data_IF_912277526788
#
_entry.id   IF_912277526788
#
_cell.length_a   1.000
_cell.length_b   1.000
_cell.length_c   1.000
_cell.angle_alpha   90.00
_cell.angle_beta   90.00
_cell.angle_gamma   90.00
#
_symmetry.space_group_name_H-M   'P 1'
#
loop_
_entity.id
_entity.type
_entity.pdbx_description
1 polymer ?
#
# COMPACT_ATOMS: atom_id res chain seq x y z
N UNK A 1 -20.04 70.03 39.85
CA UNK A 1 -20.15 68.61 39.46
C UNK A 1 -20.24 68.02 38.16
N UNK A 2 -19.00 68.03 37.53
CA UNK A 2 -18.65 67.97 35.95
C UNK A 2 -17.62 66.76 35.90
N UNK A 3 -16.79 66.77 37.00
CA UNK A 3 -15.25 66.10 36.54
C UNK A 3 -15.08 64.77 37.11
N UNK A 4 -16.36 63.07 37.59
CA UNK A 4 -16.18 62.74 38.28
C UNK A 4 -16.80 61.70 37.39
N UNK A 5 -17.38 61.25 36.29
CA UNK A 5 -17.80 60.58 35.34
C UNK A 5 -16.86 59.93 34.81
N UNK A 6 -15.52 60.60 34.37
CA UNK A 6 -14.93 59.96 33.17
C UNK A 6 -13.83 58.66 33.60
N UNK A 7 -13.82 58.43 34.88
CA UNK A 7 -13.19 57.73 35.33
C UNK A 7 -13.12 56.33 35.14
N UNK A 8 -14.28 55.99 35.83
CA UNK A 8 -15.21 54.61 35.92
C UNK A 8 -15.36 53.87 34.31
N UNK A 9 -15.20 54.29 33.65
CA UNK A 9 -15.33 53.30 31.88
C UNK A 9 -14.58 52.78 31.23
N UNK A 10 -12.73 52.95 32.02
CA UNK A 10 -11.78 52.65 31.27
C UNK A 10 -11.66 51.35 31.60
N UNK A 11 -11.81 51.09 32.97
CA UNK A 11 -11.43 49.48 33.81
C UNK A 11 -12.06 48.33 33.17
N UNK A 12 -13.45 48.40 32.30
CA UNK A 12 -14.31 47.06 32.33
C UNK A 12 -13.69 47.06 31.06
N UNK A 13 -12.76 47.50 30.11
CA UNK A 13 -12.46 46.73 28.62
C UNK A 13 -11.23 45.77 28.66
N UNK A 14 -10.39 46.28 29.77
CA UNK A 14 -9.48 45.17 30.18
C UNK A 14 -9.89 43.90 31.08
N UNK A 15 -10.83 43.67 32.01
CA UNK A 15 -11.34 42.06 32.39
C UNK A 15 -12.12 41.69 30.97
N UNK A 16 -12.35 42.18 30.18
CA UNK A 16 -12.81 41.36 28.68
C UNK A 16 -11.90 40.94 27.79
N UNK A 17 -10.65 41.67 27.90
CA UNK A 17 -9.20 41.21 27.08
C UNK A 17 -8.79 40.19 27.93
N UNK A 18 -8.23 39.99 28.95
CA UNK A 18 -7.97 38.95 29.86
C UNK A 18 -9.26 37.52 29.55
N UNK A 19 -9.87 37.76 29.91
CA UNK A 19 -10.80 36.66 30.38
C UNK A 19 -11.42 35.70 28.75
N UNK A 20 -10.84 36.74 27.75
CA UNK A 20 -11.32 36.37 26.61
C UNK A 20 -10.35 35.63 25.58
N UNK A 21 -8.89 36.48 26.22
CA UNK A 21 -7.65 35.28 26.16
C UNK A 21 -7.08 34.58 27.32
N UNK A 22 -8.10 34.38 27.98
CA UNK A 22 -7.83 33.11 28.69
C UNK A 22 -8.95 32.12 28.27
N UNK A 23 -9.67 32.23 27.99
CA UNK A 23 -10.86 31.40 26.74
C UNK A 23 -10.59 30.94 25.74
N UNK A 24 -9.80 31.96 25.13
CA UNK A 24 -9.23 31.34 23.75
C UNK A 24 -8.13 30.49 23.66
N UNK A 25 -6.71 30.47 24.40
CA UNK A 25 -5.68 30.01 25.07
C UNK A 25 -5.89 28.64 25.36
N UNK A 26 -7.39 28.34 26.29
CA UNK A 26 -8.26 27.17 26.71
C UNK A 26 -8.81 26.68 25.83
N UNK A 27 -9.31 27.39 24.44
CA UNK A 27 -10.05 26.61 23.52
C UNK A 27 -8.60 26.63 22.33
N UNK A 28 -8.13 27.12 22.47
CA UNK A 28 -6.47 26.89 21.32
C UNK A 28 -5.64 25.46 21.84
N UNK A 29 -5.39 24.82 22.57
CA UNK A 29 -5.39 23.71 22.50
C UNK A 29 -5.98 22.73 21.48
N UNK A 30 -5.75 23.06 20.56
CA UNK A 30 -5.96 22.15 19.40
C UNK A 30 -4.96 20.84 19.73
N UNK A 31 -6.10 19.85 20.07
CA UNK A 31 -5.61 18.36 20.89
C UNK A 31 -4.90 17.33 19.25
N UNK A 32 -4.04 18.26 18.81
CA UNK A 32 -3.52 17.71 17.25
C UNK A 32 -3.22 16.10 17.43
N UNK A 33 -4.17 15.30 17.13
CA UNK A 33 -4.31 13.93 17.24
C UNK A 33 -2.97 13.22 17.78
N UNK A 34 -2.39 12.37 18.78
CA UNK A 34 -1.15 12.58 19.30
C UNK A 34 -0.16 11.45 18.19
N UNK A 35 -0.33 11.84 17.46
CA UNK A 35 1.17 10.87 16.57
C UNK A 35 2.12 10.73 17.55
N UNK A 36 2.16 9.34 17.99
CA UNK A 36 3.29 9.08 18.33
C UNK A 36 4.75 9.06 17.85
N UNK A 37 5.80 9.55 18.41
CA UNK A 37 7.25 9.65 18.09
C UNK A 37 7.39 8.75 18.13
N UNK A 38 8.01 7.90 17.35
CA UNK A 38 9.40 6.61 17.11
C UNK A 38 10.12 6.88 17.56
N UNK A 39 10.84 5.62 18.43
CA UNK A 39 12.49 5.70 18.65
C UNK A 39 13.49 5.71 17.80
N UNK A 40 14.47 5.65 18.26
CA UNK A 40 15.82 5.30 17.35
C UNK A 40 15.72 4.52 16.19
N UNK A 41 16.01 4.37 14.78
CA UNK A 41 15.82 3.02 14.05
C UNK A 41 14.33 2.51 13.71
N UNK A 42 13.31 3.35 14.57
CA UNK A 42 11.96 2.74 14.02
C UNK A 42 11.43 3.93 13.17
N UNK A 43 10.08 3.59 12.29
CA UNK A 43 9.33 4.12 11.60
C UNK A 43 7.83 3.78 11.99
N UNK A 44 7.31 4.83 11.75
CA UNK A 44 6.06 5.14 12.30
C UNK A 44 4.94 4.35 11.05
N UNK A 45 3.88 3.61 11.01
CA UNK A 45 3.02 2.83 10.30
C UNK A 45 1.92 3.58 11.09
N UNK A 46 0.73 3.49 9.79
CA UNK A 46 -0.63 2.82 10.92
C UNK A 46 -1.96 2.32 9.47
N UNK A 47 -2.63 2.23 9.70
CA UNK A 47 -3.66 1.41 9.47
C UNK A 47 -5.38 2.12 9.91
N UNK A 48 -6.44 1.36 9.33
CA UNK A 48 -7.44 2.27 9.92
C UNK A 48 -8.24 1.05 10.43
N UNK A 49 -8.65 1.22 12.20
CA UNK A 49 -9.41 0.08 12.66
C UNK A 49 -10.57 0.17 12.41
N UNK A 50 -11.47 -0.33 12.26
CA UNK A 50 -12.97 0.03 12.08
C UNK A 50 -14.06 -0.67 13.28
N UNK A 51 -14.87 -0.30 13.32
CA UNK A 51 -15.83 -0.69 14.61
C UNK A 51 -16.06 -2.23 14.82
N UNK A 52 -16.32 -2.68 15.90
CA UNK A 52 -16.20 -4.47 15.76
C UNK A 52 -17.40 -5.07 16.58
N UNK A 53 -18.21 -4.35 16.54
CA UNK A 53 -19.66 -4.74 16.74
C UNK A 53 -20.88 -4.05 16.70
N UNK A 54 -22.14 -4.15 16.69
CA UNK A 54 -23.24 -3.63 16.79
C UNK A 54 -24.11 -3.78 17.94
N UNK A 55 -24.04 -2.94 18.78
CA UNK A 55 -24.75 -2.89 20.08
C UNK A 55 -26.24 -3.08 20.53
N UNK A 56 -26.33 -1.51 19.24
CA UNK A 56 -28.18 -1.82 19.27
C UNK A 56 -28.58 -0.70 17.94
N UNK A 57 -29.88 -1.10 17.25
CA UNK A 57 -30.33 -0.20 16.03
C UNK A 57 -32.10 0.29 16.85
N UNK A 58 -32.57 1.34 16.08
CA UNK A 58 -33.21 1.90 16.92
C UNK A 58 -34.16 2.20 15.37
N UNK A 59 -35.26 2.20 15.14
CA UNK A 59 -36.19 2.53 13.45
C UNK A 59 -35.95 0.65 12.64
N UNK A 60 -35.52 1.38 11.65
CA UNK A 60 -35.74 0.17 10.41
C UNK A 60 -34.39 0.75 9.97
N UNK A 61 -33.34 -0.79 10.25
CA UNK A 61 -32.03 -0.86 10.06
C UNK A 61 -32.05 -2.13 8.90
N UNK A 62 -31.09 -2.34 7.74
CA UNK A 62 -31.03 -3.32 7.19
C UNK A 62 -29.29 -3.43 7.07
N UNK A 63 -29.18 -4.75 7.03
CA UNK A 63 -27.75 -5.36 6.99
C UNK A 63 -26.26 -4.34 8.18
N UNK A 64 -26.92 -4.31 9.16
CA UNK A 64 -26.66 -3.85 9.95
C UNK A 64 -24.69 -3.87 10.54
N UNK A 65 -24.54 -5.30 10.34
CA UNK A 65 -23.09 -5.92 10.24
C UNK A 65 -22.28 -5.15 9.07
N UNK A 66 -22.89 -4.58 8.30
CA UNK A 66 -21.88 -4.50 6.75
C UNK A 66 -21.39 -3.24 7.38
N UNK A 67 -21.60 -2.27 8.33
CA UNK A 67 -21.04 -1.14 9.29
C UNK A 67 -19.78 -1.52 9.79
N UNK A 68 -19.35 -2.89 9.92
CA UNK A 68 -18.28 -3.26 10.75
C UNK A 68 -17.46 -3.74 10.26
N UNK A 69 -15.78 -3.32 10.62
CA UNK A 69 -14.58 -3.13 10.22
C UNK A 69 -14.32 -1.94 9.19
N UNK A 70 -13.33 -2.47 8.22
CA UNK A 70 -12.90 -1.16 7.37
C UNK A 70 -13.66 -0.77 6.27
N UNK A 71 -14.29 0.08 5.46
CA UNK A 71 -14.92 0.68 4.73
C UNK A 71 -14.42 -0.88 3.52
N UNK A 72 -15.54 -0.94 2.71
CA UNK A 72 -15.27 -1.99 1.97
C UNK A 72 -16.42 -1.56 0.67
N UNK A 73 -17.80 -0.92 0.66
CA UNK A 73 -18.51 -0.63 -0.39
C UNK A 73 -19.86 -1.61 0.26
N UNK A 74 -19.96 -2.71 1.04
CA UNK A 74 -20.86 -3.18 1.24
C UNK A 74 -21.85 -2.09 2.68
N UNK A 75 -22.83 -2.02 2.12
CA UNK A 75 -23.60 -0.99 3.48
C UNK A 75 -24.83 -1.09 4.39
N UNK A 76 -24.56 -0.90 5.31
CA UNK A 76 -25.70 -0.73 6.47
C UNK A 76 -26.81 0.69 5.95
N UNK A 77 -27.82 0.27 5.51
CA UNK A 77 -28.84 1.34 5.32
C UNK A 77 -29.89 1.50 6.30
N UNK A 78 -29.70 2.65 6.82
CA UNK A 78 -30.32 3.66 7.75
C UNK A 78 -31.44 4.27 7.54
N UNK A 79 -32.89 3.60 7.22
CA UNK A 79 -33.80 4.37 7.08
C UNK A 79 -33.80 5.83 7.93
N UNK A 80 -34.95 6.54 7.38
CA UNK A 80 -35.68 7.77 8.00
C UNK A 80 -36.12 7.42 9.32
N UNK A 81 -35.36 8.30 10.07
CA UNK A 81 -36.54 8.04 11.63
C UNK A 81 -35.25 7.06 11.85
N UNK A 82 -34.16 6.48 11.70
CA UNK A 82 -33.40 5.26 12.53
C UNK A 82 -32.54 5.45 13.21
N UNK A 83 -31.80 4.54 14.09
CA UNK A 83 -30.21 4.99 14.37
C UNK A 83 -29.59 3.70 14.75
N UNK A 84 -28.27 3.60 14.45
CA UNK A 84 -27.45 2.18 14.68
C UNK A 84 -25.96 2.96 15.95
N UNK A 85 -26.09 1.82 16.97
CA UNK A 85 -24.74 2.35 17.60
C UNK A 85 -23.70 1.33 17.53
N UNK A 86 -22.31 1.20 17.65
CA UNK A 86 -21.32 0.65 17.14
C UNK A 86 -20.53 0.58 18.10
N UNK A 87 -19.81 -0.03 18.66
CA UNK A 87 -18.31 -0.50 19.41
C UNK A 87 -17.02 -0.77 18.73
N UNK A 88 -16.48 0.37 19.31
CA UNK A 88 -15.20 0.41 18.62
C UNK A 88 -14.16 -0.57 19.13
N UNK A 89 -13.99 -1.41 19.99
CA UNK A 89 -13.67 -2.23 20.76
C UNK A 89 -12.62 -2.07 21.97
N UNK A 90 -12.35 -0.55 21.89
CA UNK A 90 -11.42 -0.09 23.04
C UNK A 90 -12.16 1.61 22.81
N UNK A 91 -11.81 2.11 23.77
CA UNK A 91 -11.98 3.38 24.56
C UNK A 91 -10.43 4.27 23.35
N UNK A 92 -11.08 5.29 22.49
CA UNK A 92 -10.66 6.52 21.50
C UNK A 92 -10.52 7.50 22.52
N UNK A 93 -9.06 8.09 22.94
CA UNK A 93 -9.16 9.19 23.54
C UNK A 93 -9.89 10.22 22.86
N UNK A 94 -9.65 11.17 23.13
CA UNK A 94 -9.94 12.56 22.50
C UNK A 94 -8.67 13.22 22.08
N UNK A 95 -9.20 14.06 20.52
CA UNK A 95 -8.38 14.23 19.64
C UNK A 95 -8.45 13.51 18.96
N UNK A 96 -8.53 11.68 18.61
CA UNK A 96 -8.61 11.09 17.98
C UNK A 96 -9.48 11.58 16.76
N UNK A 97 -9.03 11.20 15.01
CA UNK A 97 -10.26 11.31 14.05
C UNK A 97 -10.65 10.38 14.00
N UNK A 98 -11.76 10.36 13.80
CA UNK A 98 -13.13 9.12 13.43
C UNK A 98 -13.03 9.73 11.89
N UNK A 99 -13.59 8.27 11.58
CA UNK A 99 -13.96 8.35 10.16
C UNK A 99 -15.04 7.87 9.64
N UNK A 100 -15.80 8.28 8.89
CA UNK A 100 -17.33 7.74 8.16
C UNK A 100 -17.52 7.95 7.33
N UNK A 101 -17.67 6.74 6.14
CA UNK A 101 -18.08 6.02 5.25
C UNK A 101 -19.93 6.30 5.30
N UNK A 102 -19.76 6.86 3.94
CA UNK A 102 -21.61 6.90 4.10
C UNK A 102 -21.99 7.61 2.75
N UNK A 103 -23.29 6.82 2.28
CA UNK A 103 -24.07 7.61 0.97
C UNK A 103 -25.19 7.91 1.31
N UNK A 104 -26.01 9.30 0.74
CA UNK A 104 -27.49 9.37 1.17
C UNK A 104 -27.79 9.17 -0.29
N UNK A 105 -29.34 9.44 -0.56
CA UNK A 105 -30.61 9.22 -1.44
C UNK A 105 -30.77 10.71 -1.44
N UNK A 106 -30.68 11.17 -0.37
CA UNK A 106 -31.31 13.33 -0.14
C UNK A 106 -30.52 13.72 0.71
N UNK A 107 -30.92 15.02 0.91
CA UNK A 107 -30.52 15.94 1.76
C UNK A 107 -31.29 16.69 3.20
N UNK A 108 -32.57 16.04 3.31
CA UNK A 108 -33.83 16.30 4.00
C UNK A 108 -33.37 16.59 5.22
N UNK A 109 -32.49 15.64 6.10
CA UNK A 109 -31.96 15.74 7.45
C UNK A 109 -30.21 15.12 6.97
N UNK A 110 -30.01 15.70 8.46
CA UNK A 110 -28.29 15.33 8.23
C UNK A 110 -28.15 14.33 9.18
N UNK A 111 -27.04 13.32 8.77
CA UNK A 111 -26.95 12.28 9.68
C UNK A 111 -26.22 12.69 11.02
N UNK A 112 -26.65 12.37 12.05
CA UNK A 112 -26.29 12.84 13.32
C UNK A 112 -25.28 11.77 14.15
N UNK A 113 -24.31 12.44 14.28
CA UNK A 113 -22.77 11.57 15.07
C UNK A 113 -22.52 11.45 16.14
N UNK A 114 -22.98 10.57 17.21
CA UNK A 114 -23.21 10.58 18.89
C UNK A 114 -21.82 9.97 19.21
N UNK A 115 -21.71 10.07 20.36
CA UNK A 115 -20.16 9.26 21.11
C UNK A 115 -20.67 9.14 22.77
N UNK A 116 -20.17 8.02 22.57
CA UNK A 116 -20.55 7.74 24.52
C UNK A 116 -19.27 6.60 24.74
N UNK A 117 -18.89 6.83 26.10
CA UNK A 117 -18.05 5.96 26.81
C UNK A 117 -18.42 4.90 27.11
N UNK A 118 -19.75 4.57 27.40
CA UNK A 118 -20.85 3.44 27.98
C UNK A 118 -21.91 3.18 26.53
N UNK A 119 -22.24 2.24 26.47
CA UNK A 119 -23.31 1.51 25.88
C UNK A 119 -24.67 1.96 26.01
N UNK A 120 -24.68 2.43 27.49
CA UNK A 120 -25.89 3.02 27.58
C UNK A 120 -26.12 4.42 27.67
N UNK A 121 -25.25 5.08 27.21
CA UNK A 121 -25.00 6.52 27.03
C UNK A 121 -24.39 6.99 28.38
N UNK A 122 -24.93 8.45 28.94
CA UNK A 122 -25.31 9.43 27.83
C UNK A 122 -24.92 9.70 26.11
N UNK A 123 -25.30 9.76 25.22
CA UNK A 123 -24.85 10.23 24.20
C UNK A 123 -24.73 11.69 23.41
N UNK A 124 -23.21 12.36 23.53
CA UNK A 124 -23.16 13.28 23.29
C UNK A 124 -23.00 13.25 21.48
N UNK A 125 -23.65 14.20 20.67
CA UNK A 125 -23.78 14.45 19.70
C UNK A 125 -22.83 15.53 19.36
N UNK A 126 -21.94 14.83 18.41
CA UNK A 126 -20.31 15.85 18.19
C UNK A 126 -20.09 16.25 16.55
N UNK A 127 -21.63 15.61 15.70
CA UNK A 127 -21.42 16.42 14.20
C UNK A 127 -22.38 15.93 13.51
N UNK A 128 -22.56 16.90 12.50
CA UNK A 128 -24.30 16.90 11.20
C UNK A 128 -23.12 16.79 10.09
N UNK A 129 -23.38 15.17 9.57
CA UNK A 129 -22.81 15.08 8.42
C UNK A 129 -24.05 15.21 7.72
N UNK A 130 -23.98 16.47 6.62
CA UNK A 130 -24.84 16.70 5.30
C UNK A 130 -24.90 15.30 4.58
N UNK A 131 -26.05 15.01 4.00
CA UNK A 131 -25.65 13.79 2.70
C UNK A 131 -24.95 14.89 1.65
N UNK A 132 -24.23 13.63 1.26
CA UNK A 132 -23.16 14.17 -0.22
C UNK A 132 -23.77 14.46 -1.32
N UNK A 133 -24.07 15.21 -1.78
CA UNK A 133 -24.76 16.34 -3.00
C UNK A 133 -23.67 15.75 -3.49
N UNK A 134 -23.77 15.00 -4.70
CA UNK A 134 -22.98 15.10 -6.14
C UNK A 134 -24.46 14.67 -6.61
N UNK A 135 -24.52 15.46 -7.60
CA UNK A 135 -25.34 15.47 -8.54
C UNK A 135 -26.35 14.03 -8.91
N UNK A 136 -27.41 14.39 -8.71
CA UNK A 136 -29.12 13.52 -8.75
C UNK A 136 -28.19 12.22 -9.48
N UNK A 137 -28.51 11.14 -9.01
CA UNK A 137 -28.35 10.08 -8.98
C UNK A 137 -26.88 9.42 -8.93
N UNK A 138 -26.00 10.40 -8.36
CA UNK A 138 -24.38 9.75 -7.54
C UNK A 138 -24.76 8.97 -6.66
N UNK A 139 -24.41 7.78 -6.61
CA UNK A 139 -24.21 6.69 -5.83
C UNK A 139 -22.67 6.92 -5.07
N UNK A 140 -22.39 8.57 -5.12
CA UNK A 140 -20.91 8.00 -4.38
C UNK A 140 -20.77 7.92 -3.41
N UNK A 141 -19.66 7.00 -2.42
CA UNK A 141 -19.28 6.81 -0.78
C UNK A 141 -18.38 7.94 -0.86
N UNK A 142 -18.59 8.43 0.18
CA UNK A 142 -17.87 9.68 0.66
C UNK A 142 -17.75 9.43 2.23
N UNK A 143 -16.21 9.50 2.89
CA UNK A 143 -16.24 9.48 3.97
C UNK A 143 -16.17 10.90 4.55
N UNK A 144 -16.18 11.44 5.98
CA UNK A 144 -15.90 12.39 6.45
C UNK A 144 -15.32 12.02 7.90
N UNK A 145 -14.02 13.05 8.31
CA UNK A 145 -13.52 13.23 9.35
C UNK A 145 -14.14 14.15 10.37
N UNK A 146 -13.92 13.63 11.60
CA UNK A 146 -14.62 14.11 12.61
C UNK A 146 -13.61 14.07 13.71
N UNK A 147 -13.14 15.02 14.51
CA UNK A 147 -12.00 15.10 16.12
C UNK A 147 -12.64 14.57 17.12
N UNK A 148 -12.72 13.60 17.29
CA UNK A 148 -13.42 13.69 18.43
C UNK A 148 -13.60 14.10 20.18
N UNK A 149 -14.14 15.13 20.51
CA UNK A 149 -14.16 15.96 22.01
C UNK A 149 -13.85 15.42 23.08
N UNK A 150 -14.00 13.95 23.03
CA UNK A 150 -14.25 13.16 24.60
C UNK A 150 -13.87 11.62 23.83
N UNK A 151 -13.49 11.23 25.15
CA UNK A 151 -13.09 9.67 25.35
C UNK A 151 -14.05 9.22 24.78
N UNK A 152 -14.03 7.99 23.78
CA UNK A 152 -15.09 7.27 23.12
C UNK A 152 -15.20 5.66 22.77
N UNK A 153 -15.74 5.39 23.04
CA UNK A 153 -16.04 3.66 22.91
C UNK A 153 -16.75 3.45 22.14
N UNK A 154 -17.84 4.05 22.20
CA UNK A 154 -19.48 3.66 21.04
C UNK A 154 -19.94 4.78 20.68
N UNK A 155 -20.00 4.78 19.01
CA UNK A 155 -20.78 5.70 18.08
C UNK A 155 -21.95 5.57 18.16
N UNK A 156 -22.76 5.83 18.19
CA UNK A 156 -24.15 6.52 17.37
C UNK A 156 -24.50 7.09 16.25
N UNK A 157 -25.23 6.82 15.27
CA UNK A 157 -25.45 6.94 14.01
C UNK A 157 -26.42 7.14 13.78
N UNK A 158 -27.73 8.71 13.79
CA UNK A 158 -28.63 8.19 13.60
C UNK A 158 -29.67 9.50 12.60
N UNK A 159 -30.58 9.41 12.25
CA UNK A 159 -31.25 10.67 10.95
C UNK A 159 -32.82 10.43 11.37
N UNK A 160 -33.66 11.35 11.04
CA UNK A 160 -34.97 11.65 11.27
C UNK A 160 -35.58 11.92 9.94
N UNK A 161 -34.84 11.73 8.99
CA UNK A 161 -35.98 12.08 7.74
C UNK A 161 -35.19 11.70 6.14
N UNK A 162 -34.03 11.32 6.07
CA UNK A 162 -33.40 10.86 5.58
C UNK A 162 -32.48 9.23 5.64
N UNK A 163 -32.72 8.40 3.93
CA UNK A 163 -31.89 7.50 4.58
C UNK A 163 -30.88 7.79 4.03
N UNK A 164 -29.34 6.75 4.73
CA UNK A 164 -27.97 6.82 4.98
C UNK A 164 -27.63 5.28 4.35
N UNK A 165 -26.90 5.27 3.16
CA UNK A 165 -26.29 4.03 3.36
C UNK A 165 -24.96 4.15 3.95
N UNK A 166 -24.34 3.53 5.13
CA UNK A 166 -23.22 3.41 5.77
C UNK A 166 -22.05 2.08 5.32
N UNK A 167 -21.36 2.67 5.10
CA UNK A 167 -20.47 1.78 4.90
C UNK A 167 -19.23 1.13 6.07
N UNK A 168 -18.52 2.03 6.86
CA UNK A 168 -17.97 1.55 8.04
C UNK A 168 -17.93 3.11 9.08
N UNK A 169 -17.28 2.85 10.49
CA UNK A 169 -16.82 3.65 11.10
C UNK A 169 -16.01 3.49 11.75
N UNK A 170 -14.43 4.19 11.45
CA UNK A 170 -13.07 3.80 11.15
C UNK A 170 -12.33 5.10 11.99
N UNK A 171 -10.95 4.66 12.05
CA UNK A 171 -10.12 5.54 13.24
C UNK A 171 -9.00 5.14 13.15
N UNK A 172 -7.64 6.03 12.37
CA UNK A 172 -6.29 5.57 12.24
C UNK A 172 -5.88 4.59 13.47
N UNK A 173 -5.33 3.86 13.19
CA UNK A 173 -3.97 3.06 14.80
C UNK A 173 -2.53 3.28 14.14
N UNK A 174 -1.82 3.92 15.39
CA UNK A 174 -0.20 4.01 14.52
C UNK A 174 0.15 3.20 15.06
N UNK A 175 1.16 2.54 14.67
CA UNK A 175 2.02 1.89 15.48
C UNK A 175 3.99 2.13 15.01
N UNK A 176 4.59 2.25 16.21
CA UNK A 176 6.24 2.48 15.48
C UNK A 176 6.23 0.79 15.56
N UNK A 177 7.26 0.68 14.35
CA UNK A 177 7.37 -0.88 13.93
C UNK A 177 9.27 -0.15 13.80
N UNK A 178 9.93 -1.57 13.44
CA UNK A 178 11.31 -1.50 13.61
C UNK A 178 11.70 -0.64 11.92
N UNK A 179 12.43 -0.16 11.43
CA UNK A 179 13.17 0.10 10.34
C UNK A 179 13.16 -1.11 9.53
N UNK A 180 12.43 -1.76 8.38
CA UNK A 180 13.26 -2.94 7.81
C UNK A 180 14.43 -2.75 7.10
N UNK A 181 14.90 -1.87 7.04
CA UNK A 181 16.05 -1.61 6.60
C UNK A 181 17.03 -0.89 7.81
N UNK A 182 18.00 -2.56 7.77
CA UNK A 182 18.80 -2.18 8.67
C UNK A 182 20.52 -1.71 8.23
N UNK A 183 20.89 -0.92 9.45
CA UNK A 183 21.86 0.45 9.35
C UNK A 183 23.14 -0.84 9.35
N UNK A 184 23.86 -0.94 8.51
CA UNK A 184 24.95 -1.62 8.00
C UNK A 184 26.26 -1.71 8.19
N UNK A 185 27.14 -2.41 8.65
CA UNK A 185 28.04 -2.23 9.71
C UNK A 185 29.15 -0.98 8.66
N UNK A 186 30.45 -0.42 9.20
CA UNK A 186 31.60 -0.34 8.31
C UNK A 186 32.16 -1.00 7.32
N UNK A 187 31.84 -0.54 6.09
CA UNK A 187 32.42 -1.25 5.52
C UNK A 187 31.47 -2.63 4.52
N UNK A 188 29.84 -2.35 4.79
CA UNK A 188 28.77 -3.01 4.75
C UNK A 188 28.15 -1.86 3.72
N UNK A 189 27.17 -2.25 2.40
CA UNK A 189 26.65 -1.16 2.20
C UNK A 189 25.12 -2.34 1.98
N UNK A 190 24.19 -1.41 1.95
CA UNK A 190 22.50 -1.78 2.36
C UNK A 190 22.56 -2.38 0.68
N UNK A 191 21.77 -3.54 0.13
CA UNK A 191 21.28 -4.03 -0.54
C UNK A 191 19.76 -4.21 -0.68
N UNK A 192 19.14 -3.76 -1.81
CA UNK A 192 17.62 -3.72 -1.45
C UNK A 192 17.31 -4.33 -2.78
N UNK A 193 16.36 -5.33 -2.67
CA UNK A 193 15.66 -6.01 -4.24
C UNK A 193 14.33 -6.45 -4.08
N UNK A 194 13.18 -6.19 -5.09
CA UNK A 194 12.03 -6.43 -4.74
C UNK A 194 11.86 -8.45 -5.30
N UNK A 195 10.87 -8.55 -4.32
CA UNK A 195 10.19 -10.07 -3.98
C UNK A 195 8.81 -9.98 -4.39
N UNK A 196 8.54 -10.93 -5.64
CA UNK A 196 6.83 -11.24 -5.51
C UNK A 196 6.59 -12.65 -4.56
N UNK A 197 5.05 -12.33 -3.96
CA UNK A 197 4.30 -13.34 -3.49
C UNK A 197 5.07 -15.28 -3.79
N UNK A 198 5.12 -15.55 -3.71
CA UNK A 198 5.82 -17.31 -4.14
C UNK A 198 4.18 -17.88 -4.26
N UNK A 199 3.67 -18.12 -3.89
CA UNK A 199 2.06 -18.93 -4.48
C UNK A 199 0.69 -18.24 -4.02
N UNK A 200 -0.31 -18.91 -5.13
CA UNK A 200 -1.28 -18.51 -4.43
C UNK A 200 -2.22 -19.71 -3.40
N UNK A 201 -2.31 -19.03 -1.88
CA UNK A 201 -2.87 -19.74 -0.76
C UNK A 201 -4.36 -20.17 -0.99
N UNK A 202 -4.91 -19.41 -1.42
CA UNK A 202 -6.36 -19.47 -1.58
C UNK A 202 -7.43 -18.55 -2.41
N UNK A 203 -8.60 -18.49 -2.95
CA UNK A 203 -9.30 -17.98 -3.46
C UNK A 203 -10.72 -17.58 -3.49
N UNK A 204 -11.44 -16.98 -3.11
CA UNK A 204 -12.88 -17.21 -2.96
C UNK A 204 -13.92 -16.41 -4.19
N UNK A 205 -14.79 -17.23 -4.14
CA UNK A 205 -15.49 -16.24 -5.49
C UNK A 205 -14.92 -16.88 -6.74
N UNK A 206 -15.04 -16.19 -7.93
CA UNK A 206 -14.42 -16.01 -9.61
C UNK A 206 -13.11 -15.70 -9.18
N UNK A 207 -12.13 -16.35 -9.24
CA UNK A 207 -10.50 -15.68 -9.54
C UNK A 207 -10.30 -16.56 -11.15
N UNK A 208 -10.12 -15.51 -12.08
CA UNK A 208 -9.21 -16.44 -13.24
C UNK A 208 -8.04 -15.91 -13.24
N UNK A 209 -7.01 -17.36 -13.46
CA UNK A 209 -5.74 -17.11 -14.00
C UNK A 209 -4.91 -16.40 -12.23
N UNK A 210 -5.05 -17.29 -11.71
CA UNK A 210 -4.94 -16.92 -10.10
C UNK A 210 -3.35 -16.85 -9.85
N UNK A 211 -2.35 -17.89 -10.68
CA UNK A 211 -1.21 -18.05 -10.20
C UNK A 211 -0.25 -16.79 -11.18
N UNK A 212 -1.23 -16.42 -12.22
CA UNK A 212 -0.57 -14.86 -12.83
C UNK A 212 -0.43 -13.67 -11.62
N UNK A 213 -0.55 -14.02 -10.60
CA UNK A 213 -0.74 -12.70 -9.60
C UNK A 213 0.50 -12.45 -8.68
N UNK A 214 1.23 -13.95 -9.25
CA UNK A 214 2.35 -14.39 -8.02
C UNK A 214 3.82 -13.96 -9.19
N UNK A 215 4.76 -13.97 -8.20
CA UNK A 215 6.25 -13.43 -9.03
C UNK A 215 6.63 -12.22 -9.02
N UNK A 216 7.46 -11.74 -9.74
CA UNK A 216 7.28 -10.11 -10.18
C UNK A 216 6.56 -10.04 -11.38
N UNK A 217 5.92 -8.49 -11.79
CA UNK A 217 5.27 -8.01 -12.60
C UNK A 217 5.57 -8.25 -13.83
N UNK A 218 4.62 -9.01 -14.78
CA UNK A 218 5.54 -9.87 -16.04
C UNK A 218 3.97 -9.01 -17.20
N UNK A 219 2.86 -8.56 -16.52
CA UNK A 219 1.94 -8.01 -17.11
C UNK A 219 0.75 -9.08 -17.64
N UNK A 220 1.18 -10.05 -17.07
CA UNK A 220 0.07 -11.22 -17.28
C UNK A 220 -0.83 -11.01 -15.68
N UNK A 221 -2.10 -11.69 -16.23
CA UNK A 221 -3.11 -10.72 -14.52
C UNK A 221 -3.68 -11.57 -14.33
N UNK A 222 -3.94 -11.89 -13.05
CA UNK A 222 -5.29 -12.63 -12.54
C UNK A 222 -6.53 -11.53 -12.23
N UNK A 223 -7.67 -12.30 -13.13
CA UNK A 223 -8.76 -11.15 -12.25
C UNK A 223 -9.38 -12.48 -11.42
N UNK A 224 -10.12 -10.53 -10.63
CA UNK A 224 -10.87 -11.15 -9.69
C UNK A 224 -12.28 -10.29 -9.89
N UNK A 225 -13.05 -11.05 -9.75
CA UNK A 225 -14.23 -10.52 -10.37
C UNK A 225 -15.50 -11.12 -8.86
N UNK A 226 -15.64 -9.81 -7.75
CA UNK A 226 -16.30 -10.23 -6.68
C UNK A 226 -15.59 -11.12 -5.98
N UNK A 227 -14.62 -10.97 -5.86
CA UNK A 227 -14.10 -12.50 -5.67
C UNK A 227 -12.51 -11.81 -4.20
N UNK A 228 -11.74 -12.93 -3.54
CA UNK A 228 -10.77 -12.55 -3.04
C UNK A 228 -9.63 -13.83 -3.36
N UNK A 229 -8.25 -12.99 -3.81
CA UNK A 229 -7.69 -13.79 -3.59
C UNK A 229 -6.23 -13.54 -2.36
N UNK A 230 -5.71 -14.50 -2.30
CA UNK A 230 -4.46 -14.78 -1.09
C UNK A 230 -3.40 -15.56 -1.43
N UNK A 231 -2.64 -14.80 -1.35
CA UNK A 231 -1.23 -14.98 -1.74
C UNK A 231 -0.51 -14.64 -0.66
N UNK A 232 0.67 -16.41 -0.47
CA UNK A 232 1.69 -16.51 0.47
C UNK A 232 2.99 -15.58 -0.52
N UNK A 233 3.66 -14.74 0.89
CA UNK A 233 4.96 -14.18 0.60
C UNK A 233 6.23 -15.29 1.08
N UNK A 234 5.76 -16.52 1.23
CA UNK A 234 6.61 -17.41 0.73
C UNK A 234 7.49 -17.69 2.74
N UNK A 235 7.44 -16.37 3.18
CA UNK A 235 8.23 -16.12 4.51
C UNK A 235 7.79 -15.23 5.41
N UNK A 236 8.01 -14.85 6.40
CA UNK A 236 7.48 -13.45 7.09
C UNK A 236 7.95 -12.43 6.83
N UNK A 237 7.71 -11.65 6.02
CA UNK A 237 7.46 -10.27 5.82
C UNK A 237 7.51 -9.37 7.48
N UNK A 238 8.96 -8.32 7.47
CA UNK A 238 8.78 -7.49 8.85
C UNK A 238 7.83 -6.36 8.31
N UNK A 239 7.10 -5.85 9.50
CA UNK A 239 6.55 -4.27 9.36
C UNK A 239 7.48 -3.83 9.09
N UNK A 240 7.00 -2.38 8.67
CA UNK A 240 7.04 -1.41 8.32
C UNK A 240 7.93 -1.58 6.69
N UNK A 241 7.80 -2.84 6.41
CA UNK A 241 8.00 -2.96 4.49
C UNK A 241 7.37 -2.41 3.66
N UNK A 242 7.32 -1.73 2.14
CA UNK A 242 6.57 -1.21 1.47
C UNK A 242 5.94 -2.45 0.55
N UNK A 243 4.62 -3.12 0.59
CA UNK A 243 4.13 -3.79 -0.10
C UNK A 243 3.37 -3.06 -1.53
N UNK A 244 3.91 -3.78 -2.89
CA UNK A 244 3.78 -3.01 -3.74
C UNK A 244 2.73 -3.62 -4.72
N UNK A 245 1.88 -3.54 -4.95
CA UNK A 245 0.99 -4.03 -5.60
C UNK A 245 0.98 -3.59 -7.04
N UNK A 246 0.80 -4.25 -8.55
CA UNK A 246 0.99 -3.72 -9.54
C UNK A 246 -0.38 -4.19 -10.01
N UNK A 247 -1.43 -3.16 -10.57
CA UNK A 247 -2.76 -3.58 -10.86
C UNK A 247 -3.56 -2.69 -11.86
N UNK A 248 -4.66 -3.00 -12.91
CA UNK A 248 -5.53 -1.92 -12.92
C UNK A 248 -7.18 -2.72 -12.42
N UNK A 249 -8.00 -1.98 -13.52
CA UNK A 249 -9.51 -2.38 -13.11
C UNK A 249 -9.94 -2.22 -14.03
N UNK A 250 -11.40 -2.48 -14.35
CA UNK A 250 -11.93 -2.70 -15.52
C UNK A 250 -12.88 -1.19 -15.77
N UNK A 251 -13.06 -0.79 -14.84
CA UNK A 251 -13.51 0.84 -14.98
C UNK A 251 -12.45 1.44 -14.03
N UNK A 252 -12.78 3.02 -14.39
CA UNK A 252 -11.97 3.55 -13.63
C UNK A 252 -12.30 4.51 -12.42
N UNK A 253 -13.45 4.54 -11.66
CA UNK A 253 -14.39 4.39 -10.47
C UNK A 253 -14.93 3.07 -10.07
N UNK A 254 -14.38 1.79 -9.88
CA UNK A 254 -14.85 0.49 -9.19
C UNK A 254 -14.78 0.84 -7.46
N UNK A 255 -15.50 -0.01 -7.21
CA UNK A 255 -15.11 0.21 -5.29
C UNK A 255 -14.11 -0.43 -4.84
N UNK A 256 -13.34 0.21 -4.33
CA UNK A 256 -11.80 0.15 -3.84
C UNK A 256 -11.74 -1.22 -3.55
N UNK A 257 -10.11 -1.90 -4.58
CA UNK A 257 -9.24 -3.08 -3.59
C UNK A 257 -8.99 -3.11 -2.23
N UNK A 258 -9.67 -3.81 -1.82
CA UNK A 258 -8.82 -4.20 -0.45
C UNK A 258 -7.90 -5.02 -0.13
N UNK A 259 -6.87 -4.82 0.82
CA UNK A 259 -6.19 -4.81 0.95
C UNK A 259 -5.84 -5.55 2.37
N UNK A 260 -5.50 -6.46 2.82
CA UNK A 260 -5.61 -7.30 4.03
C UNK A 260 -4.44 -7.62 4.13
N UNK A 261 -3.65 -8.17 5.76
CA UNK A 261 -2.31 -8.71 5.66
C UNK A 261 -2.63 -9.62 7.03
N UNK A 262 -2.20 -10.67 7.08
CA UNK A 262 -2.20 -11.97 7.69
C UNK A 262 -0.36 -12.86 8.34
N UNK A 263 -0.05 -13.13 9.53
CA UNK A 263 0.88 -14.13 9.69
C UNK A 263 0.56 -15.25 9.44
N UNK A 264 -0.57 -16.19 9.44
CA UNK A 264 -1.52 -17.06 9.46
C UNK A 264 -2.42 -16.83 7.87
N UNK A 265 -2.24 -18.25 7.20
CA UNK A 265 -3.15 -18.82 5.93
C UNK A 265 -4.79 -18.86 6.23
N UNK A 266 -5.05 -18.81 7.75
CA UNK A 266 -6.56 -18.76 7.94
C UNK A 266 -6.66 -17.01 8.74
N UNK A 267 -6.33 -16.60 8.71
CA UNK A 267 -5.62 -15.14 9.46
C UNK A 267 -6.12 -15.71 10.90
N UNK A 268 -6.60 -14.43 11.97
CA UNK A 268 -7.11 -13.09 11.73
C UNK A 268 -6.63 -12.38 10.68
N UNK A 269 -6.87 -11.84 9.24
CA UNK A 269 -6.68 -11.03 8.29
C UNK A 269 -6.90 -9.38 8.97
N UNK A 270 -5.57 -8.55 8.78
CA UNK A 270 -6.27 -6.62 9.40
C UNK A 270 -5.63 -6.40 8.33
N UNK A 271 -6.91 -5.16 7.62
CA UNK A 271 -7.25 -4.64 6.54
C UNK A 271 -6.12 -3.31 6.80
N UNK A 272 -5.09 -3.28 5.94
CA UNK A 272 -3.95 -2.47 6.03
C UNK A 272 -4.52 -1.03 4.87
N UNK A 273 -5.48 -0.79 4.29
CA UNK A 273 -5.71 0.32 3.23
C UNK A 273 -6.44 -0.84 2.40
N UNK A 274 -6.72 0.20 1.12
CA UNK A 274 -7.03 -0.32 -0.18
C UNK A 274 -6.69 0.70 -1.06
N UNK A 275 -6.72 0.16 -2.79
CA UNK A 275 -6.84 1.12 -3.80
C UNK A 275 -8.42 1.55 -4.83
N UNK A 276 -7.97 2.81 -4.78
CA UNK A 276 -9.09 3.03 -5.72
C UNK A 276 -8.61 2.29 -7.35
N UNK A 277 -9.54 1.98 -8.15
CA UNK A 277 -9.41 1.46 -9.47
C UNK A 277 -9.10 2.88 -10.52
N UNK A 278 -8.22 1.88 -11.23
CA UNK A 278 -8.04 2.70 -12.68
C UNK A 278 -7.99 2.16 -13.73
N UNK A 279 -8.47 2.32 -14.53
CA UNK A 279 -8.30 1.72 -15.79
C UNK A 279 -7.23 1.42 -16.95
N UNK A 280 -5.99 1.73 -15.87
CA UNK A 280 -4.71 1.61 -16.77
C UNK A 280 -3.92 0.87 -15.61
N UNK A 281 -2.93 0.13 -15.86
CA UNK A 281 -2.33 -0.40 -14.90
C UNK A 281 -1.30 0.66 -14.27
N UNK A 282 -1.35 0.44 -12.82
CA UNK A 282 -0.48 1.27 -12.19
C UNK A 282 0.37 0.55 -10.84
N UNK A 283 0.85 1.57 -10.16
CA UNK A 283 1.82 0.34 -8.63
C UNK A 283 0.94 1.07 -7.74
N UNK A 284 0.84 0.18 -6.60
CA UNK A 284 0.25 0.89 -5.04
C UNK A 284 0.77 0.61 -4.37
N UNK A 285 0.89 1.16 -3.20
CA UNK A 285 2.09 1.02 -1.95
C UNK A 285 1.44 1.21 -1.01
N UNK A 286 1.29 -0.16 -0.09
CA UNK A 286 1.38 0.29 1.25
C UNK A 286 2.05 -0.32 2.29
N UNK A 287 2.38 0.65 3.45
CA UNK A 287 3.26 0.04 4.52
C UNK A 287 2.85 -1.47 5.49
N UNK A 288 3.17 -1.90 5.74
CA UNK A 288 3.08 -3.16 6.63
C UNK A 288 3.05 -2.71 7.92
N UNK A 289 1.60 -2.77 8.84
CA UNK A 289 1.76 -2.15 9.66
C UNK A 289 1.86 -3.39 11.05
N UNK A 290 2.79 -4.08 10.38
CA UNK A 290 2.79 -6.07 11.21
C UNK A 290 3.47 -6.58 10.28
N UNK A 291 4.18 -7.49 11.08
CA UNK A 291 4.60 -8.52 10.07
C UNK A 291 3.57 -9.49 9.45
N UNK A 292 4.16 -9.91 8.18
CA UNK A 292 2.33 -10.18 7.59
C UNK A 292 3.63 -11.25 6.43
N UNK A 293 2.88 -12.78 6.25
CA UNK A 293 3.44 -13.81 5.37
C UNK A 293 2.19 -13.96 4.18
N UNK A 294 0.79 -13.45 4.82
CA UNK A 294 -0.49 -13.47 3.71
C UNK A 294 -0.77 -12.64 3.54
N UNK A 295 -1.00 -12.14 2.07
CA UNK A 295 -1.50 -10.61 1.52
C UNK A 295 -3.64 -11.36 1.01
N UNK A 296 -4.33 -10.84 1.61
CA UNK A 296 -5.86 -10.71 0.91
C UNK A 296 -6.15 -9.58 0.15
N UNK A 297 -6.57 -9.93 -0.98
CA UNK A 297 -6.99 -8.77 -1.98
C UNK A 297 -8.13 -9.14 -2.15
N UNK A 298 -9.07 -8.16 -2.03
CA UNK A 298 -10.46 -8.76 -1.95
C UNK A 298 -11.29 -7.56 -2.98
N UNK A 299 -12.41 -7.66 -3.44
CA UNK A 299 -13.48 -6.97 -3.75
C UNK A 299 -14.74 -7.36 -3.03
N UNK A 300 -15.80 -6.29 -1.84
CA UNK A 300 -16.81 -6.18 -1.61
C UNK A 300 -18.17 -6.53 -2.23
N UNK A 301 -17.77 -5.84 -3.75
CA UNK A 301 -19.58 -5.69 -4.19
C UNK A 301 -19.43 -6.37 -5.54
N UNK A 302 -20.51 -6.35 -6.03
CA UNK A 302 -21.09 -6.91 -7.66
C UNK A 302 -20.18 -5.93 -8.71
N UNK A 303 -19.96 -6.00 -10.00
CA UNK A 303 -19.72 -4.84 -11.56
C UNK A 303 -18.70 -4.49 -11.04
N UNK A 304 -17.43 -4.71 -10.34
CA UNK A 304 -16.06 -4.47 -10.46
C UNK A 304 -15.33 -5.68 -10.58
N UNK A 305 -14.15 -5.28 -11.92
CA UNK A 305 -13.16 -6.33 -11.73
C UNK A 305 -11.86 -5.85 -11.76
N UNK A 306 -11.09 -6.40 -11.13
CA UNK A 306 -9.35 -5.86 -10.70
C UNK A 306 -8.68 -7.28 -11.73
N UNK A 307 -7.78 -6.37 -12.14
CA UNK A 307 -6.66 -7.39 -12.92
C UNK A 307 -5.32 -6.85 -12.06
N UNK A 308 -4.79 -8.16 -11.52
CA UNK A 308 -3.55 -8.45 -10.29
C UNK A 308 -2.29 -8.79 -11.58
N UNK A 309 -1.46 -7.96 -11.45
CA UNK A 309 -0.13 -8.56 -12.29
C UNK A 309 1.14 -9.32 -11.17
N UNK A 310 0.62 -8.28 -10.25
CA UNK A 310 1.72 -9.02 -8.63
C UNK A 310 1.79 -7.90 -7.52
N UNK A 311 1.71 -9.11 -6.55
CA UNK A 311 2.26 -8.08 -5.32
C UNK A 311 3.68 -8.67 -4.81
N UNK A 312 4.67 -6.90 -4.82
CA UNK A 312 5.96 -7.24 -4.02
C UNK A 312 5.89 -6.81 -3.42
N UNK A 313 7.31 -6.60 -2.46
CA UNK A 313 7.85 -6.32 -1.49
C UNK A 313 9.40 -6.24 -1.40
N UNK A 314 10.09 -5.20 -0.41
CA UNK A 314 11.66 -5.68 -0.49
C UNK A 314 12.20 -6.43 0.47
N UNK A 315 13.66 -6.69 0.04
CA UNK A 315 14.23 -7.94 0.79
C UNK A 315 15.57 -6.83 0.64
N UNK A 316 15.83 -6.49 2.05
CA UNK A 316 17.10 -6.08 2.71
C UNK A 316 18.04 -7.03 3.21
N UNK A 317 19.31 -6.09 2.92
CA UNK A 317 20.00 -6.96 3.45
C UNK A 317 21.64 -6.32 3.54
N UNK A 318 22.03 -6.22 4.60
CA UNK A 318 23.76 -6.08 4.09
C UNK A 318 24.78 -6.69 3.50
N UNK A 319 25.53 -6.26 2.56
CA UNK A 319 26.17 -6.87 2.12
C UNK A 319 27.65 -6.50 2.12
N UNK A 320 28.89 -7.26 2.32
CA UNK A 320 30.11 -6.59 2.40
C UNK A 320 30.36 -5.44 0.83
N UNK A 321 30.71 -4.28 1.29
CA UNK A 321 31.25 -3.70 -0.01
C UNK A 321 32.00 -4.58 -0.87
N UNK A 322 32.04 -4.57 -2.28
CA UNK A 322 32.97 -5.20 -2.74
C UNK A 322 34.20 -4.44 -2.42
N UNK A 323 34.72 -4.47 -1.51
CA UNK A 323 36.29 -4.00 -1.39
C UNK A 323 37.30 -5.08 -1.87
N UNK A 324 37.61 -4.74 -3.00
CA UNK A 324 39.31 -4.34 -3.46
C UNK A 324 40.20 -4.31 -2.04
N UNK A 325 40.41 -4.63 -1.15
CA UNK A 325 41.41 -4.39 -0.37
C UNK A 325 42.26 -3.69 -0.39
N UNK A 326 42.53 -2.55 -1.41
CA UNK A 326 43.66 -1.57 -1.79
C UNK A 326 44.68 -1.34 -0.40
N UNK A 327 45.55 -1.68 -0.45
CA UNK A 327 47.30 -1.51 0.62
C UNK A 327 46.57 0.21 1.27
N UNK A 328 47.14 0.39 2.35
CA UNK A 328 47.30 2.09 2.57
C UNK A 328 47.63 2.82 1.57
N UNK A 329 47.42 3.86 1.01
CA UNK A 329 47.86 4.89 0.02
C UNK A 329 47.27 4.50 -1.55
N UNK A 330 46.44 3.39 -1.47
CA UNK A 330 45.50 2.73 -2.80
C UNK A 330 44.22 3.33 -2.95
N UNK A 331 43.34 3.69 -3.97
CA UNK A 331 42.53 3.79 -4.05
C UNK A 331 41.32 2.94 -5.21
N UNK A 332 40.78 2.15 -5.08
CA UNK A 332 39.89 1.32 -5.48
C UNK A 332 39.49 2.13 -7.03
N UNK A 333 39.98 2.20 -7.92
CA UNK A 333 39.55 2.69 -9.05
C UNK A 333 38.34 2.00 -9.69
N UNK A 334 36.96 2.21 -9.27
CA UNK A 334 36.03 1.43 -10.39
C UNK A 334 35.44 1.87 -11.66
N UNK A 335 36.67 1.69 -12.44
CA UNK A 335 36.45 1.82 -14.01
C UNK A 335 36.84 1.29 -14.99
N UNK A 336 36.03 -0.38 -14.69
CA UNK A 336 35.86 -1.05 -16.02
C UNK A 336 34.36 -1.90 -15.56
N UNK A 337 33.46 -1.23 -16.45
CA UNK A 337 32.82 -1.81 -16.69
C UNK A 337 32.72 -3.11 -17.93
N UNK A 338 32.71 -4.64 -16.78
CA UNK A 338 32.92 -5.56 -17.92
C UNK A 338 31.66 -6.07 -18.45
N UNK A 339 32.03 -6.05 -19.88
CA UNK A 339 31.29 -7.01 -20.59
C UNK A 339 30.59 -8.22 -20.51
N UNK A 340 29.58 -8.47 -21.10
CA UNK A 340 29.85 -10.17 -21.31
C UNK A 340 30.81 -10.68 -22.04
N UNK A 341 31.73 -11.72 -21.56
CA UNK A 341 32.36 -12.59 -22.16
C UNK A 341 32.21 -13.18 -23.70
N UNK A 342 31.30 -13.95 -23.66
CA UNK A 342 30.95 -14.68 -24.75
C UNK A 342 29.67 -15.20 -24.97
N UNK A 343 28.36 -15.27 -25.72
CA UNK A 343 27.39 -15.97 -25.53
C UNK A 343 27.45 -17.90 -25.81
N UNK A 344 26.36 -18.36 -25.11
CA UNK A 344 26.52 -19.91 -24.92
C UNK A 344 25.54 -20.56 -24.99
N UNK A 345 24.54 -20.33 -25.33
CA UNK A 345 23.26 -20.90 -25.47
C UNK A 345 22.01 -19.87 -26.21
N UNK A 346 21.45 -20.03 -27.48
CA UNK A 346 20.19 -19.51 -27.71
C UNK A 346 19.48 -20.25 -28.08
N UNK A 347 18.01 -19.92 -27.83
CA UNK A 347 16.58 -19.99 -27.91
C UNK A 347 15.86 -19.19 -28.96
N UNK A 348 15.16 -19.88 -29.61
CA UNK A 348 13.58 -18.92 -30.59
C UNK A 348 14.87 -18.44 -31.37
N UNK A 349 13.94 -17.22 -32.09
CA UNK A 349 14.56 -16.27 -32.43
C UNK A 349 15.42 -15.19 -32.25
N UNK A 350 16.68 -15.24 -31.89
CA UNK A 350 17.70 -14.73 -31.38
C UNK A 350 19.05 -14.17 -32.70
N UNK A 351 19.03 -13.06 -33.19
CA UNK A 351 19.63 -12.60 -34.18
C UNK A 351 21.09 -11.72 -33.75
N UNK A 352 22.26 -11.22 -34.09
CA UNK A 352 23.37 -10.66 -33.85
C UNK A 352 23.73 -10.77 -32.68
N UNK A 353 24.09 -12.16 -32.01
CA UNK A 353 24.24 -12.32 -31.08
C UNK A 353 25.88 -11.84 -30.26
N UNK A 354 26.84 -11.58 -31.74
CA UNK A 354 28.04 -11.00 -30.85
C UNK A 354 28.03 -9.58 -30.75
N UNK A 355 27.16 -9.09 -30.82
CA UNK A 355 26.81 -7.75 -30.08
C UNK A 355 26.68 -7.60 -29.21
N UNK A 356 26.45 -8.63 -28.19
CA UNK A 356 25.89 -8.39 -26.56
C UNK A 356 27.14 -8.60 -25.37
N UNK A 357 28.49 -9.08 -26.48
CA UNK A 357 29.81 -9.54 -26.21
C UNK A 357 30.51 -7.77 -26.15
N UNK A 358 31.17 -7.87 -24.78
CA UNK A 358 31.78 -6.82 -24.60
C UNK A 358 30.89 -5.17 -24.25
N UNK A 359 31.82 -4.25 -24.85
CA UNK A 359 31.15 -3.20 -24.44
C UNK A 359 29.93 -2.74 -25.15
N UNK A 360 29.12 -1.61 -24.81
CA UNK A 360 27.94 -1.55 -25.89
C UNK A 360 28.54 -0.85 -26.83
N UNK A 361 28.68 -1.25 -28.49
CA UNK A 361 29.35 -0.31 -29.16
C UNK A 361 27.98 0.04 -30.56
N UNK A 362 26.71 0.45 -29.55
CA UNK A 362 25.46 1.00 -31.02
C UNK A 362 24.96 0.68 -31.52
N UNK A 363 25.17 -1.00 -31.94
CA UNK A 363 24.40 -2.31 -32.92
C UNK A 363 23.86 -3.14 -31.63
N UNK A 364 22.24 -3.37 -31.49
CA UNK A 364 21.60 -4.33 -30.82
C UNK A 364 21.62 -5.61 -31.10
N UNK A 365 22.14 -6.32 -30.18
CA UNK A 365 21.51 -7.93 -30.41
C UNK A 365 20.11 -8.41 -30.33
N UNK A 366 19.47 -8.91 -31.42
CA UNK A 366 17.75 -8.57 -30.99
C UNK A 366 17.44 -10.42 -30.53
N UNK A 367 16.82 -10.27 -29.95
CA UNK A 367 16.00 -11.43 -29.44
C UNK A 367 14.26 -10.89 -29.91
N UNK A 368 13.70 -12.36 -30.22
CA UNK A 368 12.37 -12.67 -30.38
C UNK A 368 11.50 -12.98 -29.37
N UNK A 369 10.11 -12.74 -29.71
CA UNK A 369 8.96 -13.32 -28.42
C UNK A 369 9.62 -14.50 -28.10
N UNK A 370 9.08 -14.92 -27.04
CA UNK A 370 9.87 -16.54 -26.73
C UNK A 370 10.98 -16.81 -26.96
N UNK A 371 12.19 -15.73 -26.87
CA UNK A 371 13.61 -16.76 -27.51
C UNK A 371 14.33 -16.29 -26.07
N UNK A 372 15.35 -16.78 -25.88
CA UNK A 372 16.10 -16.60 -24.73
C UNK A 372 17.67 -16.44 -25.33
N UNK A 373 18.36 -15.68 -24.79
CA UNK A 373 20.12 -15.25 -25.14
C UNK A 373 21.04 -15.55 -23.62
N UNK A 374 21.46 -16.79 -23.69
CA UNK A 374 22.54 -17.17 -22.32
C UNK A 374 23.98 -16.69 -22.70
N UNK A 375 24.41 -15.77 -22.03
CA UNK A 375 25.68 -15.17 -21.81
C UNK A 375 26.93 -16.04 -20.63
N UNK A 376 28.10 -16.01 -20.77
CA UNK A 376 28.85 -16.15 -19.64
C UNK A 376 29.58 -14.58 -19.20
N UNK A 377 29.54 -14.29 -18.42
CA UNK A 377 30.11 -12.96 -17.36
C UNK A 377 31.81 -13.32 -17.24
N UNK A 378 32.31 -13.97 -17.92
CA UNK A 378 33.81 -14.63 -18.02
C UNK A 378 34.27 -14.72 -16.44
N UNK A 379 33.74 -14.55 -14.85
CA UNK A 379 33.68 -14.85 -14.33
C UNK A 379 32.96 -14.66 -13.03
N UNK A 380 32.82 -15.38 -12.21
CA UNK A 380 31.88 -14.76 -10.92
C UNK A 380 31.52 -13.90 -10.59
N UNK A 381 30.23 -13.03 -10.52
CA UNK A 381 30.45 -12.11 -10.03
C UNK A 381 29.42 -12.18 -9.04
N UNK A 382 29.66 -11.84 -7.68
CA UNK A 382 29.34 -11.68 -6.48
C UNK A 382 27.90 -10.84 -6.19
N UNK A 383 27.31 -11.41 -5.21
CA UNK A 383 25.79 -10.58 -5.34
C UNK A 383 26.54 -9.00 -4.69
N UNK A 384 25.14 -7.68 -4.73
CA UNK A 384 25.71 -7.01 -4.97
C UNK A 384 25.60 -5.88 -5.81
N UNK A 385 26.70 -6.74 -7.11
CA UNK A 385 26.95 -6.13 -8.35
C UNK A 385 25.79 -5.85 -9.51
N UNK A 386 25.61 -4.80 -9.68
CA UNK A 386 24.48 -3.57 -10.75
C UNK A 386 24.89 -4.26 -11.90
N UNK A 387 23.93 -5.16 -12.84
CA UNK A 387 24.34 -5.51 -13.86
C UNK A 387 23.29 -3.96 -14.60
N UNK A 388 24.20 -3.47 -16.03
CA UNK A 388 23.63 -2.91 -16.84
C UNK A 388 23.35 -3.27 -17.49
N UNK A 389 22.35 -2.93 -18.62
CA UNK A 389 21.44 -3.07 -19.80
C UNK A 389 20.81 -1.86 -20.70
N UNK A 390 21.38 -1.95 -21.89
CA UNK A 390 21.20 -1.36 -22.45
C UNK A 390 20.65 -1.70 -23.96
N UNK A 391 19.04 -1.49 -23.73
CA UNK A 391 17.89 -1.95 -24.62
C UNK A 391 17.16 -0.93 -25.41
N UNK A 392 16.08 -2.04 -26.07
CA UNK A 392 14.76 -1.23 -26.78
C UNK A 392 14.02 -2.04 -27.43
N UNK A 393 12.97 -2.37 -26.96
CA UNK A 393 11.70 -2.99 -27.81
C UNK A 393 11.02 -2.47 -28.54
N UNK A 394 10.79 -3.42 -29.91
CA UNK A 394 10.39 -3.17 -30.59
C UNK A 394 8.49 -3.32 -30.22
N UNK A 395 7.85 -3.56 -29.50
CA UNK A 395 6.48 -3.61 -28.55
C UNK A 395 6.71 -3.38 -27.35
N UNK A 396 5.66 -2.38 -27.01
CA UNK A 396 5.14 -2.32 -25.19
C UNK A 396 5.22 -3.51 -24.34
N UNK A 397 4.76 -4.42 -24.96
CA UNK A 397 3.78 -5.60 -24.28
C UNK A 397 5.13 -6.52 -23.49
N UNK A 398 5.99 -7.05 -23.94
CA UNK A 398 7.36 -8.12 -23.36
C UNK A 398 7.67 -7.10 -22.64
N UNK A 399 8.20 -7.74 -21.38
CA UNK A 399 9.43 -6.65 -20.46
C UNK A 399 10.33 -7.87 -20.69
N UNK A 400 12.09 -7.59 -20.84
CA UNK A 400 12.69 -8.31 -20.58
C UNK A 400 12.85 -8.87 -19.30
N UNK A 401 13.08 -10.24 -19.41
CA UNK A 401 13.49 -10.88 -18.33
C UNK A 401 14.99 -11.40 -18.30
N UNK A 402 15.56 -10.89 -16.34
CA UNK A 402 16.63 -11.13 -16.50
C UNK A 402 16.66 -12.45 -15.27
N UNK A 403 17.41 -13.41 -15.65
CA UNK A 403 17.73 -14.59 -14.90
C UNK A 403 19.65 -15.04 -14.51
N UNK A 404 19.61 -15.62 -13.49
CA UNK A 404 21.08 -15.91 -13.50
C UNK A 404 21.28 -17.16 -12.64
N UNK A 405 22.39 -17.59 -13.27
CA UNK A 405 22.94 -19.43 -12.95
C UNK A 405 24.36 -19.29 -11.88
N UNK A 406 24.47 -20.27 -11.38
CA UNK A 406 26.27 -20.61 -11.18
C UNK A 406 26.89 -21.27 -12.29
N UNK A 407 26.01 -22.40 -13.27
CA UNK A 407 26.14 -23.49 -13.91
C UNK A 407 25.54 -22.90 -14.99
N UNK A 408 26.17 -23.55 -16.47
CA UNK A 408 25.75 -22.79 -17.64
C UNK A 408 24.09 -23.95 -17.50
N UNK A 409 24.39 -24.87 -17.64
CA UNK A 409 22.90 -25.91 -17.20
C UNK A 409 22.43 -25.83 -16.22
N UNK A 410 22.74 -25.19 -15.10
CA UNK A 410 22.20 -24.88 -13.35
C UNK A 410 20.83 -24.50 -13.63
N UNK A 411 20.12 -24.52 -12.42
CA UNK A 411 18.83 -23.79 -12.35
C UNK A 411 19.11 -22.28 -12.43
N UNK A 412 18.33 -21.58 -13.08
CA UNK A 412 18.62 -20.72 -13.48
C UNK A 412 17.64 -19.21 -12.24
N UNK A 413 17.87 -18.58 -11.56
CA UNK A 413 17.17 -17.83 -11.40
C UNK A 413 16.32 -16.24 -11.28
N UNK A 414 15.42 -16.19 -11.52
CA UNK A 414 15.01 -15.04 -11.93
C UNK A 414 15.18 -13.81 -10.64
N UNK A 415 15.72 -12.57 -11.21
CA UNK A 415 16.77 -11.18 -10.61
C UNK A 415 16.05 -10.01 -10.83
N UNK A 416 15.26 -10.39 -12.02
CA UNK A 416 14.21 -8.85 -12.32
C UNK A 416 13.81 -8.64 -13.63
N UNK A 417 12.86 -7.63 -13.73
CA UNK A 417 12.38 -7.26 -15.17
C UNK A 417 13.10 -5.92 -15.43
N UNK A 418 13.30 -5.79 -16.78
CA UNK A 418 13.71 -4.21 -17.36
C UNK A 418 11.99 -4.34 -18.39
N UNK A 419 10.84 -2.68 -17.60
CA UNK A 419 10.45 -2.69 -18.57
C UNK A 419 10.40 -2.40 -20.04
N UNK A 420 9.29 -2.74 -20.50
CA UNK A 420 9.22 -2.56 -22.36
C UNK A 420 9.62 -1.13 -22.57
N UNK A 421 10.07 -0.58 -23.75
CA UNK A 421 10.71 0.60 -23.91
C UNK A 421 11.09 0.41 -25.52
N UNK A 422 10.22 1.99 -26.67
CA UNK A 422 9.99 1.89 -27.25
C UNK A 422 11.13 2.77 -27.99
N UNK A 423 11.99 3.08 -26.93
CA UNK A 423 13.61 4.07 -27.47
C UNK A 423 14.51 3.34 -26.50
N UNK A 424 15.67 3.45 -27.03
CA UNK A 424 17.06 2.94 -26.16
C UNK A 424 16.78 3.59 -25.35
N UNK A 425 17.15 2.81 -24.17
CA UNK A 425 16.90 3.21 -22.67
C UNK A 425 18.05 2.08 -21.83
N UNK A 426 18.35 2.83 -21.06
CA UNK A 426 19.43 2.01 -19.62
C UNK A 426 18.57 1.69 -18.61
N UNK A 427 18.50 0.24 -18.61
CA UNK A 427 18.13 0.20 -17.05
C UNK A 427 19.30 -1.05 -16.23
N UNK A 428 19.01 -0.85 -15.13
CA UNK A 428 20.05 -1.54 -14.07
C UNK A 428 18.94 -2.86 -13.14
N UNK A 429 19.27 -3.37 -12.78
CA UNK A 429 19.27 -4.99 -11.69
C UNK A 429 20.50 -5.12 -11.04
N UNK A 430 20.24 -5.32 -9.66
CA UNK A 430 20.99 -5.98 -8.64
C UNK A 430 20.87 -7.11 -8.24
N UNK A 431 22.44 -7.88 -8.39
CA UNK A 431 22.63 -9.55 -7.83
C UNK A 431 21.66 -9.59 -6.68
N UNK A 432 20.72 -10.27 -6.39
CA UNK A 432 20.15 -10.83 -4.95
C UNK A 432 21.37 -11.99 -3.89
N UNK A 433 20.90 -11.33 -2.86
CA UNK A 433 21.97 -12.47 -1.52
C UNK A 433 21.19 -13.79 -1.82
N UNK A 434 22.35 -14.50 -2.25
CA UNK A 434 21.73 -15.97 -1.74
C UNK A 434 22.40 -16.85 -3.13
N UNK A 435 22.80 -16.70 -4.15
CA UNK A 435 23.68 -16.55 -5.19
C UNK A 435 25.07 -16.71 -4.55
N UNK A 436 25.58 -17.18 -3.76
CA UNK A 436 27.25 -17.37 -4.18
C UNK A 436 27.53 -17.68 -5.23
N UNK A 437 28.07 -16.63 -6.27
CA UNK A 437 29.13 -16.69 -7.67
C UNK A 437 28.28 -17.31 -8.75
N UNK A 438 27.64 -15.72 -9.20
CA UNK A 438 27.08 -16.06 -10.34
C UNK A 438 27.59 -15.95 -11.61
N UNK A 439 28.06 -16.77 -13.01
CA UNK A 439 28.77 -16.94 -13.54
C UNK A 439 27.59 -16.69 -14.99
N UNK A 440 27.07 -17.05 -15.18
CA UNK A 440 25.83 -16.78 -16.38
C UNK A 440 24.70 -16.04 -16.13
N UNK A 441 24.77 -15.36 -17.19
CA UNK A 441 23.43 -14.30 -17.20
C UNK A 441 22.09 -15.07 -18.76
N UNK A 442 21.14 -15.28 -18.10
CA UNK A 442 20.20 -15.49 -19.72
C UNK A 442 18.99 -14.56 -19.43
N UNK A 443 18.94 -14.23 -20.37
CA UNK A 443 18.01 -12.91 -20.85
C UNK A 443 17.16 -13.50 -21.78
N UNK A 444 15.72 -13.45 -21.35
CA UNK A 444 14.51 -13.89 -21.80
C UNK A 444 13.45 -12.80 -22.69
N UNK A 445 12.63 -13.07 -23.21
CA UNK A 445 11.39 -12.21 -24.08
C UNK A 445 10.14 -13.14 -23.97
N UNK A 446 9.37 -13.22 -23.04
CA UNK A 446 8.14 -14.34 -22.78
C UNK A 446 7.29 -13.37 -23.93
N UNK A 447 6.22 -13.80 -24.63
CA UNK A 447 4.73 -13.29 -24.63
C UNK A 447 4.27 -13.24 -23.34
N UNK A 448 3.48 -11.75 -23.21
CA UNK A 448 2.45 -11.43 -22.42
C UNK A 448 0.83 -11.77 -23.14
#
# INVERSE_FOLDING_TARGET
MNNLYISFNRQKTWGYFLTGLLLWLRTASAVWAQVPSCGPNQILTGYFGGATGVISTTGTVTNSNDILGAADGTTTTLNANSGITVDMGLVLTAGNSLAISYKSSDLTAPLQVLVASSATGPYTNIAQLSGALQTPGSNTLTTSSITLPVDTRYIRLSTTGTVYDLDAVTYPIYKCVNNPAPTCAAGQTLLTYSAGSQSVNATTGTVTGSANATGPPDGVVATLNYSSITLDLGSVVAAGNILSLVFSSQYTKPLPLQVSVSQSANGPFTNIGSFSGNGTTTTGNLRLPLDTRYVRLAIAAPYSAYYIDAVTYSIYSCVPQSAISCASGQQPVYSSIVGAKSVVNTTGGVGYTAEIIGFPNGSPSTLDVNSSLTVDMGSAMAAGNTLTFTYRALNTESPLQIWTATSVWGAYTFIGTLPSRGTMTTGQLTLPLGLNTLRWLRVVVLTG
#
